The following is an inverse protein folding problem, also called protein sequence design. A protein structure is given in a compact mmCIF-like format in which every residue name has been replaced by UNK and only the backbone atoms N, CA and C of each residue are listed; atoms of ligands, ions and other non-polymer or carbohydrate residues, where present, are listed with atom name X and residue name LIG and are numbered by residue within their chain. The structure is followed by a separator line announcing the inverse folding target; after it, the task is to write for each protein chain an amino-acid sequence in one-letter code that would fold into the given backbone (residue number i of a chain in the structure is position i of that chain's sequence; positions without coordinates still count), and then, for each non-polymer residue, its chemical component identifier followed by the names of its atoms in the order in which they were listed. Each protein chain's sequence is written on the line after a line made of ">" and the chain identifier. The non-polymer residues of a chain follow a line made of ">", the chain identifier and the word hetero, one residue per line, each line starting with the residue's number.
data_IF_623610988106
#
_entry.id   IF_623610988106
#
_cell.length_a   1.000
_cell.length_b   1.000
_cell.length_c   1.000
_cell.angle_alpha   90.00
_cell.angle_beta   90.00
_cell.angle_gamma   90.00
#
_symmetry.space_group_name_H-M   'P 1'
#
loop_
_entity.id
_entity.type
_entity.pdbx_description
1 polymer ?
#
# COMPACT_ATOMS: atom_id res chain seq x y z
N UNK A 1 -19.10 1.06 11.02
CA UNK A 1 -17.81 0.36 11.21
C UNK A 1 -16.89 0.89 11.50
N UNK A 2 -15.44 0.35 12.34
CA UNK A 2 -14.69 1.42 12.40
C UNK A 2 -13.49 1.28 11.17
N UNK A 3 -13.50 2.05 10.27
CA UNK A 3 -12.59 2.04 9.27
C UNK A 3 -10.98 1.89 9.79
N UNK A 4 -10.22 0.88 9.11
CA UNK A 4 -8.85 0.57 8.90
C UNK A 4 -8.28 1.11 8.61
N UNK A 5 -6.66 0.74 8.78
CA UNK A 5 -5.44 2.01 8.36
C UNK A 5 -4.83 0.60 8.06
N UNK A 6 -4.22 0.64 7.13
CA UNK A 6 -3.34 -0.61 6.00
C UNK A 6 -2.42 -0.12 5.29
N UNK A 7 -1.02 -0.76 5.99
CA UNK A 7 0.15 -0.01 4.88
C UNK A 7 0.51 -1.57 4.24
N UNK A 8 1.38 -0.68 3.25
CA UNK A 8 1.64 -1.84 2.01
C UNK A 8 3.07 -1.79 2.12
N UNK A 9 3.71 -2.42 2.59
CA UNK A 9 5.42 -2.38 2.80
C UNK A 9 6.03 -3.92 2.48
N UNK A 10 7.47 -3.09 2.12
CA UNK A 10 8.44 -4.51 1.35
C UNK A 10 9.78 -4.46 1.80
N UNK A 11 10.49 -5.53 2.05
CA UNK A 11 12.26 -5.27 2.56
C UNK A 11 12.86 -4.84 1.05
N UNK A 12 12.41 -4.76 0.01
CA UNK A 12 12.98 -4.48 -0.95
C UNK A 12 12.55 -3.50 -1.90
N UNK A 13 12.79 -2.66 -3.16
CA UNK A 13 12.41 -1.93 -4.19
C UNK A 13 11.70 -3.29 -4.84
N UNK A 14 10.74 -2.80 -5.88
CA UNK A 14 10.83 -3.51 -7.18
C UNK A 14 9.58 -4.70 -6.70
N UNK A 15 8.88 -4.79 -5.42
CA UNK A 15 8.09 -6.14 -5.16
C UNK A 15 6.79 -5.96 -5.99
N UNK A 16 6.82 -4.40 -6.18
CA UNK A 16 5.11 -4.26 -6.46
C UNK A 16 4.24 -3.79 -5.72
N UNK A 17 5.10 -3.22 -4.62
CA UNK A 17 3.72 -2.46 -3.91
C UNK A 17 2.76 -1.30 -4.02
N UNK A 18 3.54 -0.65 -5.31
CA UNK A 18 2.65 0.69 -5.57
C UNK A 18 1.66 0.44 -5.95
N UNK A 19 2.04 -0.71 -7.07
CA UNK A 19 0.68 -1.34 -7.75
C UNK A 19 -0.05 -2.04 -7.20
N UNK A 20 -0.28 -3.19 -6.32
CA UNK A 20 -0.80 -3.77 -5.08
C UNK A 20 -1.49 -2.66 -4.26
N UNK A 21 -1.24 -1.68 -4.22
CA UNK A 21 -1.45 -0.22 -3.25
C UNK A 21 -2.75 0.27 -4.00
N UNK A 22 -2.67 1.00 -5.23
CA UNK A 22 -3.60 1.57 -6.23
C UNK A 22 -4.17 0.32 -6.39
N UNK A 23 -4.39 -0.41 -7.15
CA UNK A 23 -5.58 -1.47 -7.43
C UNK A 23 -6.03 -2.41 -6.43
N UNK A 24 -5.15 -2.44 -5.30
CA UNK A 24 -6.37 -3.31 -4.43
C UNK A 24 -7.23 -2.17 -3.80
N UNK A 25 -7.13 -0.43 -3.61
CA UNK A 25 -7.69 0.44 -2.96
C UNK A 25 -8.72 0.77 -4.23
N UNK A 26 -8.71 0.69 -5.70
CA UNK A 26 -9.80 0.72 -6.60
C UNK A 26 -10.91 -0.56 -6.58
N UNK A 27 -9.89 -1.84 -5.58
CA UNK A 27 -11.11 -3.24 -6.18
C UNK A 27 -11.40 -3.08 -4.67
N UNK A 28 -11.23 -2.04 -3.80
CA UNK A 28 -11.70 -2.07 -2.65
C UNK A 28 -13.03 -0.87 -2.61
N UNK A 29 -12.78 0.00 -3.24
CA UNK A 29 -13.71 1.17 -3.83
C UNK A 29 -14.95 0.57 -4.93
N UNK A 30 -14.66 -0.13 -5.64
CA UNK A 30 -15.28 -0.68 -6.78
C UNK A 30 -17.20 -1.63 -6.12
N UNK A 31 -16.08 -2.37 -4.56
CA UNK A 31 -16.54 -3.17 -3.79
C UNK A 31 -18.03 -2.07 -2.60
N UNK A 32 -17.89 -0.55 -2.79
CA UNK A 32 -18.54 0.19 -2.25
C UNK A 32 -17.93 0.68 -1.05
N UNK A 33 -16.72 0.89 -0.85
CA UNK A 33 -15.82 1.16 0.04
C UNK A 33 -15.46 2.73 -0.15
N UNK A 34 -15.54 3.42 1.01
CA UNK A 34 -14.91 4.75 0.98
C UNK A 34 -13.06 4.44 1.24
N UNK A 35 -12.39 4.43 0.27
CA UNK A 35 -10.79 3.97 0.18
C UNK A 35 -10.11 5.89 -0.14
N UNK A 36 -9.01 5.72 1.01
CA UNK A 36 -8.09 6.86 0.60
C UNK A 36 -6.83 6.53 0.77
N UNK A 37 -6.10 6.37 -0.40
CA UNK A 37 -4.70 6.16 -1.04
C UNK A 37 -3.83 6.94 -0.50
N UNK A 38 -2.36 6.90 -0.02
CA UNK A 38 -1.53 7.42 0.63
C UNK A 38 -0.41 7.14 0.28
N UNK A 39 0.56 8.43 -0.73
CA UNK A 39 1.80 7.85 -1.37
C UNK A 39 2.58 8.47 0.34
N UNK A 40 3.50 7.49 0.77
CA UNK A 40 4.60 7.50 2.03
C UNK A 40 5.92 7.32 1.36
N UNK A 41 6.10 6.81 0.02
CA UNK A 41 7.31 7.17 -0.43
C UNK A 41 8.34 8.52 -0.94
N UNK A 42 8.28 9.10 0.16
CA UNK A 42 8.84 10.34 0.00
C UNK A 42 10.13 10.64 -0.68
N UNK A 43 10.79 10.08 -1.07
CA UNK A 43 12.18 9.78 -1.74
C UNK A 43 11.93 9.12 -3.14
N UNK A 44 11.05 8.29 -3.38
CA UNK A 44 10.65 8.23 -4.98
C UNK A 44 8.96 8.10 -5.11
N UNK A 45 8.73 9.48 -5.06
CA UNK A 45 6.99 9.53 -5.07
C UNK A 45 6.75 9.08 -6.82
N UNK A 46 5.73 7.96 -6.59
CA UNK A 46 5.06 7.68 -7.49
C UNK A 46 3.63 7.63 -7.97
N UNK A 47 2.88 7.80 -7.35
CA UNK A 47 1.48 7.55 -7.07
C UNK A 47 0.80 8.96 -8.51
N UNK A 48 1.23 10.31 -8.22
CA UNK A 48 0.89 11.16 -8.86
C UNK A 48 1.14 10.76 -10.50
N UNK A 49 2.09 10.44 -10.62
CA UNK A 49 2.75 9.72 -12.27
C UNK A 49 1.90 8.23 -12.63
N UNK A 50 1.82 7.62 -11.99
CA UNK A 50 0.82 6.47 -11.98
C UNK A 50 -0.95 6.57 -12.35
N UNK A 51 -1.24 7.77 -11.40
CA UNK A 51 -2.05 7.81 -11.21
C UNK A 51 -2.75 9.18 -12.40
N UNK A 52 -1.63 9.60 -13.14
CA UNK A 52 -1.73 11.09 -14.05
C UNK A 52 -2.76 11.97 -13.32
N UNK A 53 -1.84 12.93 -12.22
CA UNK A 53 -2.48 13.74 -11.89
C UNK A 53 -1.39 14.47 -11.99
N UNK A 54 -1.25 16.00 -12.66
CA UNK A 54 -0.45 16.13 -13.38
C UNK A 54 0.17 17.43 -12.06
N UNK A 55 -0.77 17.68 -11.37
CA UNK A 55 -0.50 18.95 -9.96
C UNK A 55 -1.46 18.57 -8.65
N UNK A 56 -1.08 18.36 -7.87
CA UNK A 56 -2.16 18.87 -6.56
C UNK A 56 -1.52 19.77 -6.17
N UNK A 57 -2.95 21.11 -5.43
CA UNK A 57 -2.13 22.08 -4.73
C UNK A 57 -1.77 21.90 -3.77
N UNK A 58 -2.12 21.38 -2.70
CA UNK A 58 -1.63 20.51 -1.71
C UNK A 58 -0.88 19.51 -1.54
N UNK A 59 0.40 18.80 -0.50
CA UNK A 59 0.73 17.45 -0.80
C UNK A 59 0.60 17.21 0.57
N UNK A 60 0.68 15.73 0.59
CA UNK A 60 0.69 15.34 2.19
C UNK A 60 2.36 15.70 2.65
N UNK A 61 3.31 16.03 2.19
CA UNK A 61 4.27 17.09 2.41
C UNK A 61 3.32 17.62 3.47
N UNK A 62 2.84 18.68 2.88
CA UNK A 62 2.40 19.88 3.50
C UNK A 62 1.46 19.39 4.92
N UNK A 63 0.48 18.63 5.19
CA UNK A 63 -0.09 17.98 5.82
C UNK A 63 1.38 17.68 7.15
N UNK A 64 2.09 16.75 6.74
CA UNK A 64 2.51 16.06 7.80
C UNK A 64 3.67 17.56 8.37
N UNK A 65 3.66 18.61 7.39
CA UNK A 65 4.80 20.23 7.70
C UNK A 65 4.10 20.53 8.74
N UNK A 66 2.22 20.35 9.24
CA UNK A 66 1.85 21.14 9.26
C UNK A 66 1.52 22.52 9.04
N UNK A 67 1.84 22.41 7.66
CA UNK A 67 1.38 23.98 6.58
C UNK A 67 -0.24 23.84 5.83
N UNK A 68 -1.11 22.20 6.04
CA UNK A 68 -1.78 22.07 5.48
C UNK A 68 -2.87 21.33 6.29
N UNK A 69 -4.40 21.32 6.26
CA UNK A 69 -5.09 20.26 6.22
C UNK A 69 -5.21 19.64 5.68
N UNK A 70 -5.50 17.90 6.63
CA UNK A 70 -5.49 16.96 5.96
C UNK A 70 -6.78 16.86 4.44
N UNK A 71 -7.75 17.44 4.67
CA UNK A 71 -9.01 17.72 3.83
C UNK A 71 -8.62 18.60 1.97
N UNK A 72 -7.47 19.51 2.75
CA UNK A 72 -6.75 19.79 1.63
C UNK A 72 -6.03 19.23 0.86
N UNK A 73 -5.27 18.31 1.09
CA UNK A 73 -4.16 17.78 0.24
C UNK A 73 -4.83 16.27 -0.37
N UNK A 74 -6.03 16.29 -0.17
CA UNK A 74 -6.62 14.76 -0.41
C UNK A 74 -7.53 15.32 -2.02
N UNK A 75 -7.15 14.59 -3.23
CA UNK A 75 -7.49 14.28 -4.41
C UNK A 75 -8.74 13.56 -4.76
N UNK A 76 -9.47 13.61 -4.99
CA UNK A 76 -10.82 13.01 -5.10
C UNK A 76 -10.46 12.24 -6.89
N UNK A 77 -10.35 11.06 -6.78
CA UNK A 77 -10.30 10.21 -8.32
C UNK A 77 -11.55 8.82 -8.37
N UNK A 78 -12.54 9.84 -7.38
CA UNK A 78 -13.97 8.82 -7.33
C UNK A 78 -14.98 8.43 -9.25
N UNK A 79 -14.17 9.44 -9.94
CA UNK A 79 -14.83 9.24 -11.22
C UNK A 79 -13.70 8.18 -12.36
N UNK A 80 -12.70 7.73 -11.43
CA UNK A 80 -11.64 6.37 -12.13
C UNK A 80 -11.90 5.54 -12.05
N UNK A 81 -12.93 5.26 -10.97
CA UNK A 81 -12.88 3.59 -10.05
C UNK A 81 -14.72 3.77 -10.33
N UNK A 82 -14.67 2.51 -10.39
CA UNK A 82 -16.69 2.11 -10.52
C UNK A 82 -17.29 3.03 -9.39
N UNK A 83 -18.71 3.70 -9.73
CA UNK A 83 -19.62 4.50 -8.77
C UNK A 83 -20.13 3.84 -7.63
N UNK A 84 -19.26 2.74 -6.95
CA UNK A 84 -19.99 2.39 -5.57
C UNK A 84 -19.19 2.73 -4.65
N UNK A 85 -18.25 3.32 -4.81
CA UNK A 85 -17.32 3.42 -3.68
C UNK A 85 -16.68 5.15 -3.91
N UNK A 86 -16.04 5.25 -2.93
CA UNK A 86 -15.10 6.64 -3.08
C UNK A 86 -13.85 6.42 -3.31
N UNK A 87 -12.98 6.81 -3.63
CA UNK A 87 -11.48 6.83 -4.02
C UNK A 87 -10.88 8.06 -3.68
N UNK A 88 -10.15 8.64 -3.01
CA UNK A 88 -9.29 9.49 -2.67
C UNK A 88 -7.46 8.84 -2.52
N UNK A 89 -6.87 9.89 -2.80
CA UNK A 89 -5.47 9.95 -3.18
C UNK A 89 -4.97 11.16 -2.24
N UNK A 90 -3.88 10.58 -1.39
CA UNK A 90 -2.99 11.92 -0.46
C UNK A 90 -1.75 11.92 -1.27
N UNK A 91 -1.00 12.56 -2.26
CA UNK A 91 0.00 12.57 -3.02
C UNK A 91 0.97 13.32 -2.22
N UNK A 92 2.38 12.44 -2.21
CA UNK A 92 3.21 13.00 -2.16
C UNK A 92 4.38 13.77 -3.02
N UNK A 93 4.97 15.21 -2.81
CA UNK A 93 5.23 16.66 -4.05
C UNK A 93 6.53 15.46 -4.96
N UNK A 94 6.60 15.44 -5.96
CA UNK A 94 7.38 14.80 -6.79
C UNK A 94 8.59 15.22 -6.74
N UNK A 95 8.15 17.17 -6.82
CA UNK A 95 9.32 17.85 -6.62
C UNK A 95 10.71 17.64 -5.99
N UNK A 96 12.11 17.64 -6.74
CA UNK A 96 13.52 17.12 -6.02
C UNK A 96 13.55 17.95 -4.89
N UNK A 97 13.20 19.45 -5.05
CA UNK A 97 13.11 19.99 -3.12
C UNK A 97 12.78 19.91 -2.25
N UNK A 98 11.61 19.24 -2.73
CA UNK A 98 10.58 18.54 -1.30
C UNK A 98 11.20 16.95 -1.17
N UNK A 99 11.90 15.91 -2.52
CA UNK A 99 12.48 15.10 -1.96
C UNK A 99 13.31 15.04 -1.34
N UNK A 100 14.50 16.14 -1.43
CA UNK A 100 15.20 16.33 -0.42
C UNK A 100 15.41 16.74 1.15
N UNK A 101 13.78 17.91 1.05
CA UNK A 101 13.53 18.12 2.64
C UNK A 101 12.89 17.04 3.03
N UNK A 102 12.30 16.05 2.39
CA UNK A 102 11.69 15.20 3.02
C UNK A 102 13.21 14.16 3.56
N UNK A 103 14.10 13.91 2.67
CA UNK A 103 15.46 13.27 3.34
C UNK A 103 16.22 13.71 3.92
N UNK A 104 15.99 14.77 4.99
CA UNK A 104 16.83 15.78 5.41
C UNK A 104 16.51 16.06 6.95
N UNK A 105 15.07 15.08 6.50
CA UNK A 105 14.09 15.26 8.24
C UNK A 105 15.23 15.06 9.45
N UNK A 106 14.56 15.44 10.39
CA UNK A 106 15.08 15.03 11.78
C UNK A 106 14.06 14.46 12.52
N UNK A 107 15.25 13.52 13.30
CA UNK A 107 14.13 12.54 14.62
C UNK A 107 12.46 13.18 15.35
N UNK A 108 13.15 14.41 15.44
CA UNK A 108 11.79 15.27 16.04
C UNK A 108 10.96 15.74 14.67
N UNK A 109 11.28 15.56 13.42
CA UNK A 109 10.08 16.14 12.40
C UNK A 109 9.54 14.87 12.50
N UNK A 110 10.09 13.36 11.98
CA UNK A 110 9.90 11.88 12.16
C UNK A 110 8.50 11.80 13.13
N UNK A 111 8.74 12.06 14.67
CA UNK A 111 8.09 11.72 15.59
C UNK A 111 6.76 12.41 15.94
N UNK A 112 6.63 13.84 15.36
CA UNK A 112 5.66 14.72 14.48
C UNK A 112 4.78 13.97 13.18
N UNK A 113 5.33 13.70 12.36
CA UNK A 113 4.72 12.72 11.11
C UNK A 113 4.31 11.66 11.64
N UNK A 114 4.75 10.91 12.98
CA UNK A 114 3.96 9.68 13.09
C UNK A 114 2.86 10.15 14.50
N UNK A 115 2.56 11.51 15.14
CA UNK A 115 1.83 11.74 15.76
C UNK A 115 0.68 11.74 14.71
N UNK A 116 0.90 12.75 13.15
CA UNK A 116 -0.07 13.15 12.71
C UNK A 116 -0.64 11.91 11.42
N UNK A 117 0.05 10.69 11.64
CA UNK A 117 -0.59 9.63 10.80
C UNK A 117 -1.46 9.13 11.62
N UNK A 118 -0.89 9.09 12.97
CA UNK A 118 -1.91 8.03 13.98
C UNK A 118 -3.50 9.25 14.13
N UNK A 119 -3.23 10.39 13.96
CA UNK A 119 -4.27 11.47 13.78
C UNK A 119 -5.27 11.14 12.95
N UNK A 120 -5.12 10.93 11.60
CA UNK A 120 -5.51 10.51 10.46
C UNK A 120 -7.27 9.88 10.80
N UNK A 121 -7.45 9.02 11.97
CA UNK A 121 -8.49 8.13 12.47
C UNK A 121 -9.41 8.83 12.43
N UNK A 122 -9.55 9.88 13.30
CA UNK A 122 -10.49 10.55 13.86
C UNK A 122 -11.09 11.55 12.11
N UNK A 123 -10.30 12.43 11.10
CA UNK A 123 -10.61 13.59 10.62
C UNK A 123 -11.21 12.38 9.12
N UNK A 124 -10.41 11.17 9.28
CA UNK A 124 -11.16 10.27 7.75
C UNK A 124 -11.93 9.18 8.68
N UNK A 125 -11.39 8.46 9.00
CA UNK A 125 -12.94 7.16 9.40
C UNK A 125 -13.71 7.93 10.18
N UNK A 126 -13.38 8.76 11.42
CA UNK A 126 -15.06 8.81 11.92
C UNK A 126 -15.47 10.03 11.44
N UNK A 127 -15.40 11.21 11.31
CA UNK A 127 -15.55 12.27 10.79
C UNK A 127 -16.21 12.46 9.15
N UNK A 128 -15.05 11.97 8.45
CA UNK A 128 -15.42 11.92 6.60
C UNK A 128 -15.96 10.16 6.33
N UNK A 129 -15.88 9.16 7.31
CA UNK A 129 -16.47 7.99 6.97
C UNK A 129 -15.71 7.11 5.94
N UNK A 130 -14.43 7.55 5.92
CA UNK A 130 -13.78 6.22 5.07
C UNK A 130 -13.45 5.40 5.92
N UNK A 131 -13.27 3.19 4.85
CA UNK A 131 -13.89 2.44 5.94
C UNK A 131 -11.85 2.28 5.50
N UNK A 132 -11.43 2.75 4.88
CA UNK A 132 -9.80 2.03 4.22
C UNK A 132 -9.31 3.63 4.30
N UNK A 133 -7.63 3.63 4.91
CA UNK A 133 -6.43 4.18 3.89
C UNK A 133 -6.07 3.39 4.19
N UNK A 134 -5.35 3.38 2.92
CA UNK A 134 -4.30 2.48 2.55
C UNK A 134 -2.81 3.26 2.23
N UNK A 135 -1.49 2.62 2.92
CA UNK A 135 -0.42 3.77 2.81
C UNK A 135 0.47 2.79 1.70
N UNK A 136 0.91 3.46 0.81
CA UNK A 136 2.09 3.33 0.05
C UNK A 136 3.49 3.51 0.37
N UNK A 137 3.86 2.19 1.28
CA UNK A 137 5.49 2.82 2.03
C UNK A 137 6.43 2.65 0.98
N UNK A 138 7.60 3.47 1.37
CA UNK A 138 8.71 2.93 0.26
C UNK A 138 9.52 1.79 0.93
N UNK A 139 10.25 0.62 0.49
CA UNK A 139 11.10 -0.11 0.84
C UNK A 139 12.30 -0.23 1.87
N UNK A 140 12.14 -1.15 2.49
CA UNK A 140 13.27 -0.91 3.97
C UNK A 140 12.76 -0.01 4.99
N UNK A 141 13.44 -0.21 5.64
CA UNK A 141 13.54 0.76 7.00
C UNK A 141 13.37 1.97 7.36
N UNK A 142 13.18 2.73 6.37
CA UNK A 142 12.92 4.14 6.66
C UNK A 142 11.79 4.15 7.58
N UNK A 143 12.36 5.92 8.23
CA UNK A 143 11.63 6.55 9.27
C UNK A 143 9.92 6.49 8.49
N UNK A 144 10.03 6.84 7.63
CA UNK A 144 8.39 7.03 6.68
C UNK A 144 7.74 5.62 7.10
N UNK A 145 8.13 4.71 6.49
CA UNK A 145 7.94 3.23 6.27
C UNK A 145 7.28 2.90 7.77
N UNK A 146 8.33 3.24 8.46
CA UNK A 146 8.29 2.57 9.63
C UNK A 146 7.12 3.66 10.68
N UNK A 147 6.40 4.75 10.07
CA UNK A 147 5.34 5.36 11.06
C UNK A 147 4.10 5.00 10.14
N UNK A 148 4.56 4.29 8.94
CA UNK A 148 2.97 3.73 8.40
C UNK A 148 2.93 2.76 8.64
N UNK A 149 3.76 1.43 8.97
CA UNK A 149 3.79 0.38 10.11
C UNK A 149 3.11 0.49 11.01
N UNK A 150 3.98 1.32 11.91
CA UNK A 150 3.35 1.47 13.54
C UNK A 150 1.83 2.40 13.32
N UNK A 151 1.53 2.73 12.40
CA UNK A 151 0.55 3.70 12.71
C UNK A 151 -0.83 3.11 11.99
N UNK A 152 -0.73 1.96 11.50
CA UNK A 152 -1.83 0.82 10.48
C UNK A 152 -1.97 -0.13 11.79
N UNK A 153 -3.49 -0.47 11.19
CA UNK A 153 -3.75 -1.95 12.02
C UNK A 153 -3.70 -3.22 11.44
N UNK A 154 -3.58 -3.26 9.83
CA UNK A 154 -2.82 -4.11 9.38
C UNK A 154 -1.26 -3.84 8.32
N UNK A 155 -0.66 -4.89 8.13
CA UNK A 155 0.11 -4.69 7.41
C UNK A 155 0.63 -5.68 6.52
N UNK A 156 0.37 -5.16 4.81
CA UNK A 156 0.34 -5.88 3.99
C UNK A 156 1.50 -5.89 3.23
N UNK A 157 2.12 -7.02 3.12
CA UNK A 157 3.83 -7.04 2.78
C UNK A 157 4.29 -8.23 1.45
N UNK A 158 4.45 -6.77 0.55
CA UNK A 158 4.82 -7.52 -0.55
C UNK A 158 6.17 -8.13 -0.71
N UNK A 159 6.36 -9.65 -1.34
CA UNK A 159 7.55 -10.12 -1.36
C UNK A 159 7.51 -11.00 -2.97
N UNK A 160 8.49 -11.39 -3.14
CA UNK A 160 9.05 -11.92 -4.08
C UNK A 160 9.77 -13.35 -3.79
N UNK A 161 9.30 -14.34 -4.86
CA UNK A 161 10.26 -15.49 -4.37
C UNK A 161 12.12 -15.80 -4.68
N UNK A 162 12.35 -14.30 -4.67
CA UNK A 162 13.67 -14.05 -5.12
C UNK A 162 14.44 -14.08 -3.04
N UNK A 163 15.65 -14.80 -3.33
CA UNK A 163 16.49 -15.40 -2.18
C UNK A 163 16.43 -14.29 -1.20
N UNK A 164 17.09 -12.93 -1.78
CA UNK A 164 17.42 -12.11 -0.78
C UNK A 164 16.64 -10.96 -0.35
N UNK A 165 14.87 -11.43 -1.34
CA UNK A 165 13.84 -10.67 -0.68
C UNK A 165 13.20 -11.30 0.37
N UNK A 166 12.94 -12.96 0.00
CA UNK A 166 12.76 -13.79 0.95
C UNK A 166 13.37 -13.90 2.46
N UNK A 167 14.62 -13.78 2.43
CA UNK A 167 15.54 -13.45 4.01
C UNK A 167 15.31 -12.38 4.73
N UNK A 168 15.49 -11.11 3.82
CA UNK A 168 15.01 -10.08 4.00
C UNK A 168 13.67 -9.57 5.14
N UNK A 169 12.87 -9.95 4.12
CA UNK A 169 10.96 -10.27 4.21
C UNK A 169 10.86 -10.79 5.97
N UNK A 170 11.34 -11.91 6.04
CA UNK A 170 11.60 -13.07 7.07
C UNK A 170 11.94 -11.93 8.70
N UNK A 171 13.07 -11.81 8.56
CA UNK A 171 14.05 -10.24 9.39
C UNK A 171 13.06 -9.14 9.56
N UNK A 172 12.45 -8.87 8.83
CA UNK A 172 11.77 -7.31 8.76
C UNK A 172 10.42 -8.04 10.09
N UNK A 173 9.59 -9.25 9.52
CA UNK A 173 8.62 -9.66 10.62
C UNK A 173 9.28 -9.79 11.80
N UNK A 174 10.39 -10.47 12.36
CA UNK A 174 10.72 -10.87 13.67
C UNK A 174 11.44 -9.17 13.97
N UNK A 175 12.09 -8.58 13.64
CA UNK A 175 12.69 -7.64 14.16
C UNK A 175 12.17 -6.22 13.83
N UNK A 176 10.58 -6.30 12.83
CA UNK A 176 9.87 -4.85 12.85
C UNK A 176 8.34 -5.26 13.55
N UNK A 177 8.20 -5.97 12.68
CA UNK A 177 6.51 -5.86 12.54
C UNK A 177 5.90 -6.61 14.01
N UNK A 178 6.83 -8.05 14.72
CA UNK A 178 6.40 -8.25 15.90
C UNK A 178 6.51 -7.61 16.57
N UNK A 179 7.82 -6.96 17.12
CA UNK A 179 8.70 -6.06 18.06
C UNK A 179 7.04 -4.97 18.14
N UNK A 180 6.34 -4.87 17.22
CA UNK A 180 4.89 -3.34 17.17
C UNK A 180 3.67 -4.05 17.45
N UNK A 181 3.65 -5.72 17.38
CA UNK A 181 2.62 -6.41 17.66
C UNK A 181 1.73 -6.13 16.51
N UNK A 182 2.37 -6.16 15.24
CA UNK A 182 1.51 -5.74 13.89
C UNK A 182 0.77 -7.23 13.24
N UNK A 183 -0.38 -6.73 13.16
CA UNK A 183 -1.29 -7.84 12.16
C UNK A 183 -0.49 -7.68 10.77
N UNK A 184 -0.26 -8.76 10.15
CA UNK A 184 0.52 -8.91 9.12
C UNK A 184 0.31 -10.34 8.38
N UNK A 185 0.34 -10.26 6.99
CA UNK A 185 -0.22 -10.98 5.94
C UNK A 185 0.46 -10.78 4.58
N UNK A 186 1.49 -11.83 4.16
CA UNK A 186 2.01 -11.72 2.76
C UNK A 186 1.12 -11.76 1.70
N UNK A 187 1.83 -11.02 0.82
CA UNK A 187 1.49 -10.99 -0.53
C UNK A 187 2.67 -11.49 -1.59
N UNK A 188 2.43 -12.45 -1.91
CA UNK A 188 3.53 -13.07 -2.76
C UNK A 188 3.45 -12.51 -4.20
N UNK A 189 4.26 -11.50 -4.43
CA UNK A 189 4.17 -11.18 -6.28
C UNK A 189 5.01 -11.79 -6.69
N UNK A 190 4.69 -11.66 -8.03
CA UNK A 190 5.74 -11.52 -9.20
C UNK A 190 6.19 -13.65 -9.50
N UNK A 191 5.29 -14.21 -9.14
CA UNK A 191 5.54 -15.71 -8.98
C UNK A 191 5.34 -16.00 -10.68
N UNK A 192 6.60 -16.30 -11.27
CA UNK A 192 6.75 -16.81 -12.38
C UNK A 192 6.17 -18.20 -12.44
N UNK A 193 5.30 -18.56 -13.61
CA UNK A 193 4.98 -19.88 -13.52
C UNK A 193 5.58 -21.02 -13.14
N UNK A 194 5.07 -21.68 -11.90
CA UNK A 194 5.38 -22.54 -11.05
C UNK A 194 5.57 -24.15 -12.21
N UNK A 195 6.70 -24.70 -12.33
CA UNK A 195 6.85 -25.87 -13.26
C UNK A 195 5.71 -27.08 -12.86
N UNK A 196 5.55 -27.90 -13.82
CA UNK A 196 4.29 -29.07 -13.43
C UNK A 196 4.76 -29.54 -11.89
N UNK A 197 5.57 -29.65 -11.10
CA UNK A 197 6.12 -30.33 -10.15
C UNK A 197 5.83 -29.56 -8.89
N UNK A 198 5.34 -28.26 -8.82
CA UNK A 198 5.26 -27.43 -7.95
C UNK A 198 3.73 -27.02 -7.90
N UNK A 199 3.16 -27.18 -7.20
CA UNK A 199 1.47 -26.49 -6.95
C UNK A 199 1.33 -25.25 -5.76
N UNK A 200 0.19 -24.51 -6.37
CA UNK A 200 -0.39 -23.45 -5.38
C UNK A 200 0.16 -23.57 -4.10
N UNK A 201 -0.20 -25.23 -3.74
CA UNK A 201 0.10 -25.43 -1.87
C UNK A 201 0.86 -25.35 -1.32
N UNK A 202 2.19 -26.05 -2.14
CA UNK A 202 3.34 -26.46 -2.04
C UNK A 202 3.78 -25.12 -1.36
N UNK A 203 3.64 -23.45 -2.89
CA UNK A 203 4.24 -22.45 -2.06
C UNK A 203 4.01 -22.00 -1.04
N UNK A 204 2.20 -22.28 -0.92
CA UNK A 204 1.76 -21.52 0.10
C UNK A 204 2.13 -22.48 1.64
N UNK A 205 2.10 -23.46 1.36
CA UNK A 205 2.93 -24.56 2.66
C UNK A 205 4.32 -23.68 3.16
N UNK A 206 5.12 -23.72 1.89
CA UNK A 206 6.58 -23.19 2.33
C UNK A 206 6.65 -21.90 2.58
N UNK A 207 5.71 -21.22 2.18
CA UNK A 207 5.64 -19.07 2.58
C UNK A 207 5.49 -19.62 4.22
N UNK A 208 4.37 -20.19 4.23
CA UNK A 208 3.65 -20.21 5.74
C UNK A 208 4.29 -20.77 6.78
N UNK A 209 5.71 -21.24 6.31
CA UNK A 209 6.80 -21.90 7.29
C UNK A 209 7.97 -21.17 7.23
N UNK A 210 8.31 -20.53 6.21
CA UNK A 210 9.07 -19.57 6.17
C UNK A 210 9.07 -18.08 6.97
N UNK A 211 7.42 -17.42 6.59
CA UNK A 211 6.89 -16.36 7.13
C UNK A 211 6.58 -16.02 8.58
N UNK A 212 5.61 -17.59 8.64
CA UNK A 212 5.12 -17.91 9.97
C UNK A 212 4.02 -16.95 9.94
N UNK A 213 3.21 -16.37 9.26
CA UNK A 213 1.97 -15.20 8.85
C UNK A 213 1.26 -16.00 7.77
N UNK A 214 0.06 -15.16 7.98
CA UNK A 214 -0.80 -15.70 6.85
C UNK A 214 -0.46 -14.95 5.55
N UNK A 215 -0.67 -15.93 4.82
CA UNK A 215 -0.90 -15.68 2.79
C UNK A 215 -1.99 -14.56 2.54
N UNK A 216 -2.08 -13.74 2.27
CA UNK A 216 -3.38 -13.37 1.94
C UNK A 216 -3.74 -13.25 0.23
N UNK A 217 -2.43 -12.91 -0.68
CA UNK A 217 -2.57 -13.56 -1.91
C UNK A 217 -1.51 -14.04 -2.85
N UNK A 218 -1.50 -14.87 -3.52
CA UNK A 218 -0.48 -14.99 -4.77
C UNK A 218 -0.55 -14.78 -5.89
N UNK A 219 0.38 -13.79 -6.34
CA UNK A 219 -0.17 -12.94 -8.07
C UNK A 219 1.47 -13.38 -8.80
N UNK A 220 0.54 -13.80 -9.97
CA UNK A 220 1.49 -14.85 -10.82
C UNK A 220 2.41 -13.20 -11.56
N UNK A 221 3.43 -13.57 -12.29
CA UNK A 221 4.28 -12.92 -13.09
C UNK A 221 3.22 -12.65 -14.73
N UNK A 222 2.28 -10.89 -14.99
CA UNK A 222 1.54 -11.09 -15.91
C UNK A 222 2.80 -9.81 -16.92
N UNK A 223 2.97 -10.30 -18.07
CA UNK A 223 3.46 -9.54 -18.86
C UNK A 223 2.78 -8.38 -18.85
N UNK A 224 1.74 -8.21 -19.09
CA UNK A 224 0.99 -6.95 -20.04
C UNK A 224 0.75 -6.14 -18.96
N UNK A 225 0.87 -6.68 -17.42
CA UNK A 225 0.97 -5.71 -16.85
C UNK A 225 2.12 -4.69 -16.76
N UNK A 226 3.20 -5.56 -16.77
CA UNK A 226 4.59 -5.27 -17.03
C UNK A 226 4.71 -3.73 -18.57
N UNK A 227 3.69 -4.09 -19.32
CA UNK A 227 3.34 -3.18 -20.29
C UNK A 227 2.64 -1.92 -20.20
N UNK A 228 1.59 -2.41 -19.37
CA UNK A 228 1.03 -1.17 -18.82
C UNK A 228 1.60 0.04 -17.94
N UNK A 229 3.07 -0.26 -17.72
CA UNK A 229 4.00 0.48 -16.81
C UNK A 229 3.37 1.01 -16.01
N UNK A 230 2.42 0.60 -14.96
CA UNK A 230 1.72 0.77 -13.82
C UNK A 230 0.58 1.78 -13.83
N UNK A 231 0.37 2.57 -14.71
CA UNK A 231 -0.65 3.28 -15.14
C UNK A 231 -1.81 2.81 -15.28
N UNK A 232 -2.54 1.30 -15.28
CA UNK A 232 -4.19 0.63 -15.34
C UNK A 232 -4.31 0.36 -13.83
N UNK A 233 -5.80 1.18 -13.62
CA UNK A 233 -6.18 0.65 -12.77
C UNK A 233 -7.14 -0.82 -13.24
N UNK A 234 -6.42 -1.64 -12.53
CA UNK A 234 -7.42 -3.12 -13.49
C UNK A 234 -8.52 -3.22 -12.94
N UNK A 235 -9.26 -3.02 -11.70
CA UNK A 235 -10.58 -3.50 -11.16
C UNK A 235 -11.50 -2.96 -12.26
N UNK A 236 -10.81 -1.16 -12.77
CA UNK A 236 -12.25 -0.40 -13.72
C UNK A 236 -11.98 -1.28 -15.06
N UNK A 237 -10.26 -0.92 -15.43
CA UNK A 237 -10.10 -1.38 -17.09
C UNK A 237 -10.30 -2.10 -17.75
N UNK A 238 -9.85 -3.35 -16.79
CA UNK A 238 -9.44 -5.03 -16.93
C UNK A 238 -10.14 -5.62 -15.92
N UNK A 239 -11.53 -5.25 -16.00
CA UNK A 239 -12.39 -6.50 -14.65
C UNK A 239 -12.34 -8.04 -15.36
N UNK A 240 -11.82 -8.13 -16.35
CA UNK A 240 -12.01 -10.15 -16.12
C UNK A 240 -10.61 -10.54 -16.48
N UNK A 241 -9.64 -9.88 -16.16
CA UNK A 241 -8.49 -10.22 -16.00
C UNK A 241 -8.01 -10.66 -14.69
N UNK A 242 -7.43 -11.95 -15.00
CA UNK A 242 -6.90 -12.48 -13.96
C UNK A 242 -6.36 -11.90 -12.71
N UNK A 243 -5.45 -11.21 -12.59
CA UNK A 243 -5.29 -10.14 -11.97
C UNK A 243 -6.27 -9.38 -10.77
N UNK A 244 -6.87 -8.90 -11.82
CA UNK A 244 -8.66 -8.29 -11.18
C UNK A 244 -9.10 -9.41 -10.10
N UNK A 245 -9.27 -10.60 -10.23
CA UNK A 245 -9.57 -11.48 -9.81
C UNK A 245 -8.84 -11.61 -8.57
N UNK A 246 -7.93 -11.54 -8.76
CA UNK A 246 -7.40 -12.06 -7.28
C UNK A 246 -7.16 -10.87 -6.34
N UNK A 247 -7.27 -9.29 -6.97
CA UNK A 247 -7.12 -8.85 -6.05
C UNK A 247 -8.48 -8.49 -5.68
N UNK A 248 -9.73 -8.89 -6.15
CA UNK A 248 -10.69 -8.99 -5.57
C UNK A 248 -10.75 -10.03 -4.64
N UNK A 249 -10.25 -11.39 -4.48
CA UNK A 249 -10.21 -12.17 -3.36
C UNK A 249 -9.48 -11.95 -2.46
N UNK A 250 -8.21 -10.91 -2.30
CA UNK A 250 -7.94 -10.31 -1.38
C UNK A 250 -8.52 -9.02 -0.54
N UNK A 251 -9.31 -8.39 -1.59
CA UNK A 251 -10.15 -7.19 -0.93
C UNK A 251 -11.23 -8.03 -0.09
N UNK A 252 -12.05 -9.18 -0.40
CA UNK A 252 -12.95 -9.92 0.42
C UNK A 252 -12.22 -10.25 1.36
N UNK A 253 -10.89 -10.81 1.92
CA UNK A 253 -10.06 -11.50 2.77
C UNK A 253 -10.09 -9.71 4.06
N UNK A 254 -9.60 -8.86 3.27
CA UNK A 254 -9.43 -8.00 4.14
C UNK A 254 -10.88 -7.42 4.73
N UNK A 255 -11.63 -7.33 4.32
CA UNK A 255 -13.12 -6.77 4.44
C UNK A 255 -13.28 -8.26 5.39
N UNK A 256 -13.31 -9.39 5.19
CA UNK A 256 -13.51 -10.15 6.71
C UNK A 256 -12.50 -10.63 7.90
N UNK A 257 -11.69 -9.75 7.91
CA UNK A 257 -10.54 -9.78 8.66
C UNK A 257 -11.52 -8.61 10.02
N UNK A 258 -11.00 -9.43 11.38
CA UNK A 258 -11.76 -8.65 12.34
C UNK A 258 -10.95 -7.43 12.87
#
# INVERSE_FOLDING_TARGET
>A
MMGKIIAVHSYKGGTGKTLLSINLSAALAERGKNVCLFDLDFRAPSLSMLLRVDKAEHYLNDYLNNTSDIHKVLVDLSDRVGKKGKFFVALANPGTEAIRDMSAKDRKWEMRALARLLALRTPLLNDSGFDYLVFDTSPGLQYSSINAIVSADLVLVATTFDRSDVDGTRRMLRELYDLFEKKTEVVLNKVLEVSSKTSKEDIRTKLKDIYQVPLLGIVPCFCDILKAEGGTIFPQEKPDHPFTRILNEMADKIDGLP
#
